data_IF_989231489506
#
_entry.id   IF_989231489506
#
_cell.length_a   1.000
_cell.length_b   1.000
_cell.length_c   1.000
_cell.angle_alpha   90.00
_cell.angle_beta   90.00
_cell.angle_gamma   90.00
#
_symmetry.space_group_name_H-M   'P 1'
#
loop_
_entity.id
_entity.type
_entity.pdbx_description
1 polymer ?
#
# COMPACT_ATOMS: atom_id res chain seq x y z
N UNK A 1 1.63 -35.09 18.25
CA UNK A 1 0.84 -33.62 18.25
C UNK A 1 1.15 -32.81 17.79
N UNK A 2 2.37 -32.97 16.32
CA UNK A 2 2.79 -31.95 15.17
C UNK A 2 2.23 -31.92 14.38
N UNK A 3 1.85 -33.15 13.26
CA UNK A 3 0.71 -33.28 12.09
C UNK A 3 -0.39 -32.13 11.78
N UNK A 4 -0.95 -32.32 12.75
CA UNK A 4 -2.06 -31.15 12.65
C UNK A 4 -2.07 -30.17 12.18
N UNK A 5 -1.02 -29.33 13.15
CA UNK A 5 -0.74 -27.86 13.14
C UNK A 5 -0.18 -27.62 11.53
N UNK A 6 0.25 -28.61 10.79
CA UNK A 6 0.96 -27.86 9.45
C UNK A 6 -0.19 -28.12 8.68
N UNK A 7 -1.05 -29.33 8.72
CA UNK A 7 -1.88 -29.24 7.51
C UNK A 7 -3.18 -28.16 8.33
N UNK A 8 -3.26 -27.73 8.91
CA UNK A 8 -4.17 -26.09 9.19
C UNK A 8 -3.60 -25.18 8.85
N UNK A 9 -1.98 -24.93 9.08
CA UNK A 9 -1.45 -24.05 8.31
C UNK A 9 -1.72 -24.16 6.45
N UNK A 10 -1.33 -25.49 5.82
CA UNK A 10 -1.52 -25.53 4.56
C UNK A 10 -2.70 -24.86 3.89
N UNK A 11 -3.77 -25.75 4.86
CA UNK A 11 -4.98 -25.18 4.46
C UNK A 11 -5.78 -24.06 4.39
N UNK A 12 -4.82 -23.12 5.64
CA UNK A 12 -4.72 -21.29 5.39
C UNK A 12 -4.03 -21.04 4.32
N UNK A 13 -3.20 -21.57 3.89
CA UNK A 13 -2.44 -20.53 3.10
C UNK A 13 -3.21 -20.97 1.68
N UNK A 14 -3.54 -22.29 1.07
CA UNK A 14 -4.53 -22.67 0.04
C UNK A 14 -5.43 -21.75 0.09
N UNK A 15 -6.32 -21.37 0.92
CA UNK A 15 -7.52 -20.69 1.32
C UNK A 15 -7.33 -19.02 0.55
N UNK A 16 -5.91 -18.34 1.30
CA UNK A 16 -5.76 -17.51 1.13
C UNK A 16 -5.16 -17.24 -0.50
N UNK A 17 -4.17 -18.03 -0.89
CA UNK A 17 -4.02 -18.22 -2.70
C UNK A 17 -5.14 -18.03 -3.06
N UNK A 18 -6.33 -18.88 -2.87
CA UNK A 18 -7.49 -18.86 -3.82
C UNK A 18 -8.44 -17.82 -3.81
N UNK A 19 -8.45 -17.12 -2.98
CA UNK A 19 -8.99 -15.44 -2.58
C UNK A 19 -7.85 -14.51 -3.22
N UNK A 20 -6.68 -14.64 -2.99
CA UNK A 20 -5.95 -13.43 -3.39
C UNK A 20 -5.76 -13.46 -5.44
N UNK A 21 -5.76 -15.18 -6.05
CA UNK A 21 -5.80 -15.23 -7.48
C UNK A 21 -7.18 -14.67 -7.63
N UNK A 22 -8.19 -14.91 -6.89
CA UNK A 22 -9.53 -14.49 -7.31
C UNK A 22 -9.85 -12.79 -7.35
N UNK A 23 -9.20 -12.00 -6.37
CA UNK A 23 -9.33 -10.95 -6.27
C UNK A 23 -8.53 -9.92 -6.99
N UNK A 24 -7.21 -10.52 -7.52
CA UNK A 24 -6.39 -9.77 -8.34
C UNK A 24 -6.81 -10.51 -9.99
N UNK A 25 -8.19 -11.08 -10.31
CA UNK A 25 -8.20 -11.09 -11.60
C UNK A 25 -8.80 -10.10 -12.40
N UNK A 26 -7.94 -10.15 -13.01
CA UNK A 26 -8.09 -8.31 -13.94
C UNK A 26 -6.81 -7.05 -13.92
N UNK A 27 -5.91 -7.36 -13.06
CA UNK A 27 -5.65 -6.61 -12.57
C UNK A 27 -3.99 -7.22 -13.52
N UNK A 28 -3.86 -6.48 -14.54
CA UNK A 28 -2.66 -6.92 -15.59
C UNK A 28 -1.41 -5.97 -15.43
N UNK A 29 -1.11 -5.03 -14.41
CA UNK A 29 -0.75 -4.58 -14.37
C UNK A 29 -0.17 -3.37 -13.29
N UNK A 30 1.10 -3.69 -12.61
CA UNK A 30 1.48 -2.19 -11.64
C UNK A 30 0.55 -0.58 -12.10
N UNK A 31 0.26 0.08 -10.83
CA UNK A 31 0.12 0.90 -11.15
C UNK A 31 1.23 2.62 -11.57
N UNK A 32 1.49 2.99 -12.72
CA UNK A 32 2.72 3.62 -13.27
C UNK A 32 2.37 4.89 -12.58
N UNK A 33 3.44 5.26 -12.00
CA UNK A 33 3.81 6.48 -11.57
C UNK A 33 3.68 7.31 -12.35
N UNK A 34 4.00 8.73 -12.97
CA UNK A 34 4.60 9.70 -13.61
C UNK A 34 6.30 9.91 -13.10
N UNK A 35 6.50 9.80 -11.85
CA UNK A 35 7.79 10.08 -11.01
C UNK A 35 8.90 8.90 -11.87
N UNK A 36 8.19 8.15 -12.02
CA UNK A 36 8.97 6.77 -12.97
C UNK A 36 9.84 6.98 -14.19
N UNK A 37 8.99 7.83 -15.11
CA UNK A 37 9.12 8.57 -16.48
C UNK A 37 10.05 9.41 -16.45
N UNK A 38 11.15 9.67 -15.89
CA UNK A 38 12.06 10.24 -16.63
C UNK A 38 12.99 10.31 -17.67
N UNK A 39 12.59 11.17 -19.11
CA UNK A 39 13.44 10.80 -20.12
C UNK A 39 15.09 10.85 -19.86
N UNK A 40 15.23 9.37 -20.25
CA UNK A 40 16.95 9.46 -20.26
C UNK A 40 17.35 8.32 -18.92
N UNK A 41 16.11 7.91 -18.25
CA UNK A 41 16.99 6.75 -17.48
C UNK A 41 16.52 5.30 -18.05
N UNK A 42 18.10 4.50 -18.14
CA UNK A 42 18.19 3.29 -18.40
C UNK A 42 17.78 2.84 -17.66
N UNK A 43 17.53 1.47 -17.76
CA UNK A 43 16.95 0.52 -16.86
C UNK A 43 17.59 -0.03 -15.76
N UNK A 44 19.18 0.17 -16.17
CA UNK A 44 20.43 -0.56 -15.58
C UNK A 44 21.69 0.83 -14.61
N UNK A 45 20.30 1.88 -14.46
CA UNK A 45 21.36 2.70 -13.50
C UNK A 45 20.75 2.56 -12.02
N UNK A 46 21.95 2.67 -11.07
CA UNK A 46 21.90 2.85 -9.67
C UNK A 46 20.92 3.26 -9.21
N UNK A 47 19.89 2.92 -8.37
CA UNK A 47 19.27 3.96 -8.16
C UNK A 47 19.73 4.17 -6.79
N UNK A 48 19.74 6.04 -7.37
CA UNK A 48 20.15 6.57 -6.00
C UNK A 48 19.12 6.49 -4.83
N UNK A 49 19.15 5.42 -3.72
CA UNK A 49 17.58 6.00 -3.11
C UNK A 49 17.92 6.86 -2.14
N UNK A 50 17.49 8.03 -2.10
CA UNK A 50 16.92 8.64 -0.75
C UNK A 50 16.36 8.21 0.15
N UNK A 51 16.50 8.98 1.31
CA UNK A 51 15.24 8.80 2.34
C UNK A 51 15.02 10.11 2.76
N UNK A 52 13.32 10.40 2.77
CA UNK A 52 13.16 12.20 3.61
C UNK A 52 12.34 11.32 4.44
N UNK A 53 12.25 12.40 5.69
CA UNK A 53 11.19 12.07 6.90
C UNK A 53 10.60 13.38 6.88
N UNK A 54 9.48 13.11 7.30
CA UNK A 54 8.03 14.43 7.85
C UNK A 54 7.98 14.05 9.17
N UNK A 55 7.85 14.69 10.28
CA UNK A 55 7.65 14.17 11.33
C UNK A 55 5.80 15.27 11.66
N UNK A 56 5.41 14.85 11.77
CA UNK A 56 3.84 15.42 11.90
C UNK A 56 3.97 16.16 13.61
N UNK A 57 3.30 17.10 13.87
CA UNK A 57 3.42 17.04 15.23
C UNK A 57 2.88 16.71 15.95
N UNK A 58 2.29 16.96 17.20
CA UNK A 58 1.73 16.19 18.79
C UNK A 58 0.36 16.62 18.56
N UNK A 59 -0.07 17.63 17.75
CA UNK A 59 -1.53 18.48 18.23
C UNK A 59 -1.92 17.63 16.68
N UNK A 60 -1.67 17.86 15.23
CA UNK A 60 -1.96 17.14 14.10
C UNK A 60 -1.64 15.83 14.31
N UNK A 61 -1.23 14.89 15.03
CA UNK A 61 -1.14 13.53 15.64
C UNK A 61 -2.37 13.14 15.96
N UNK A 62 -2.44 13.91 17.01
CA UNK A 62 -3.83 14.05 17.94
C UNK A 62 -5.23 14.00 17.46
N UNK A 63 -5.34 15.38 16.39
CA UNK A 63 -5.99 15.48 15.45
C UNK A 63 -6.83 14.27 14.65
N UNK A 64 -5.65 13.48 13.82
CA UNK A 64 -5.84 12.27 12.89
C UNK A 64 -6.10 11.05 14.19
N UNK A 65 -5.86 10.80 14.97
CA UNK A 65 -6.02 9.86 15.76
C UNK A 65 -7.50 10.06 16.46
N UNK A 66 -7.79 11.14 16.78
CA UNK A 66 -9.52 11.30 17.34
C UNK A 66 -10.38 11.06 16.37
N UNK A 67 -10.24 11.67 14.48
CA UNK A 67 -11.01 11.77 13.55
C UNK A 67 -11.26 9.94 13.18
N UNK A 68 -9.68 9.29 13.11
CA UNK A 68 -10.12 7.66 12.67
C UNK A 68 -10.47 7.12 13.46
N UNK A 69 -10.65 7.63 14.92
CA UNK A 69 -11.27 7.11 15.92
C UNK A 69 -13.23 7.46 16.02
N UNK A 70 -13.47 8.66 15.48
CA UNK A 70 -14.33 8.93 15.07
C UNK A 70 -15.19 7.84 13.96
N UNK A 71 -14.48 7.76 13.33
CA UNK A 71 -15.13 7.05 11.86
C UNK A 71 -15.20 5.50 11.99
N UNK A 72 -13.63 4.72 13.39
CA UNK A 72 -13.84 3.52 13.54
C UNK A 72 -13.14 2.62 13.18
N UNK A 73 -11.87 3.57 12.58
CA UNK A 73 -10.64 3.61 11.69
C UNK A 73 -9.46 3.53 12.52
N UNK A 74 -8.59 2.54 12.00
CA UNK A 74 -7.32 2.49 12.84
C UNK A 74 -6.57 4.01 12.11
N UNK A 75 -5.56 4.51 12.84
CA UNK A 75 -5.14 5.19 12.08
C UNK A 75 -4.03 4.64 10.63
N UNK A 76 -3.51 3.69 10.81
CA UNK A 76 -3.35 3.11 9.32
C UNK A 76 -4.06 2.41 8.59
N UNK A 77 -4.98 2.27 8.66
CA UNK A 77 -5.83 2.42 7.31
C UNK A 77 -6.35 3.84 7.25
N UNK A 78 -6.75 4.74 7.81
CA UNK A 78 -6.46 6.03 7.53
C UNK A 78 -5.50 6.85 6.66
N UNK A 79 -4.26 6.69 6.86
CA UNK A 79 -3.65 6.99 6.30
C UNK A 79 -2.95 5.97 4.57
N UNK A 80 -3.26 4.85 4.77
CA UNK A 80 -3.26 4.26 3.33
C UNK A 80 -4.32 4.37 2.89
N UNK A 81 -5.63 4.70 3.33
CA UNK A 81 -6.70 5.71 2.51
C UNK A 81 -6.49 7.17 1.42
N UNK A 82 -5.67 8.03 2.55
CA UNK A 82 -4.89 9.19 2.44
C UNK A 82 -4.12 9.23 1.24
N UNK A 83 -3.16 8.11 1.07
CA UNK A 83 -1.88 7.40 0.48
C UNK A 83 -2.89 6.69 -1.08
N UNK A 84 -3.56 6.31 -0.89
CA UNK A 84 -4.40 6.09 -2.07
C UNK A 84 -5.03 6.69 -2.66
N UNK A 85 -5.28 7.78 -2.45
CA UNK A 85 -5.94 9.15 -2.71
C UNK A 85 -4.65 10.10 -3.20
N UNK A 86 -3.68 10.26 -2.77
CA UNK A 86 -2.61 10.55 -3.37
C UNK A 86 -2.09 10.57 -4.56
N UNK A 87 -2.18 8.67 -4.63
CA UNK A 87 -1.40 7.89 -5.79
C UNK A 87 -2.91 8.28 -6.95
N UNK A 88 -3.33 7.96 -6.99
CA UNK A 88 -4.41 8.27 -7.70
C UNK A 88 -4.47 9.62 -8.28
N UNK A 89 -4.24 10.70 -7.58
CA UNK A 89 -3.65 12.08 -8.35
C UNK A 89 -2.29 12.34 -9.38
N UNK A 90 -1.42 11.07 -8.68
CA UNK A 90 0.23 11.14 -9.50
C UNK A 90 -0.28 10.09 -10.56
N UNK A 91 -1.51 9.46 -10.60
CA UNK A 91 -1.84 9.02 -11.92
C UNK A 91 -2.24 9.52 -13.06
N UNK A 92 -3.22 9.94 -12.59
CA UNK A 92 -4.21 11.01 -13.84
C UNK A 92 -3.79 12.50 -13.66
N UNK A 93 -2.73 13.16 -14.58
CA UNK A 93 -3.18 14.56 -14.82
C UNK A 93 -4.30 14.92 -15.11
N UNK A 94 -4.89 15.99 -14.03
CA UNK A 94 -6.11 16.83 -14.78
C UNK A 94 -5.43 17.47 -16.24
N UNK A 95 -5.82 17.25 -17.29
CA UNK A 95 -5.88 18.18 -18.00
C UNK A 95 -6.62 19.14 -17.92
#
# INVERSE_FOLDING_TARGET
>A
MHANKLLLMYQELSKTEAFWKHYLTGFTAPTPLIVDRFPGRKDNQETDQGEAQIRLSDVVTSALKSLAQEHELTLNTFLQGAWALLLSRYRCPRV
#
